data_IF_143152520895
#
_entry.id   IF_143152520895
#
_cell.length_a   1.000
_cell.length_b   1.000
_cell.length_c   1.000
_cell.angle_alpha   90.00
_cell.angle_beta   90.00
_cell.angle_gamma   90.00
#
_symmetry.space_group_name_H-M   'P 1'
#
loop_
_entity.id
_entity.type
_entity.pdbx_description
1 polymer ?
#
# COMPACT_ATOMS: atom_id res chain seq x y z
N UNK A 1 -4.58 19.64 3.52
CA UNK A 1 -3.04 18.83 2.45
C UNK A 1 -3.30 17.41 1.65
N UNK A 2 -3.05 18.14 1.00
CA UNK A 2 -3.17 16.66 -0.10
C UNK A 2 -1.46 16.42 -0.47
N UNK A 3 -1.16 14.97 -0.50
CA UNK A 3 0.40 14.66 -0.66
C UNK A 3 0.31 13.31 -1.89
N UNK A 4 0.88 13.08 -2.37
CA UNK A 4 1.27 11.67 -3.32
C UNK A 4 2.31 11.01 -2.87
N UNK A 5 2.54 9.70 -2.99
CA UNK A 5 3.61 9.30 -2.98
C UNK A 5 4.36 8.18 -3.97
N UNK A 6 5.75 7.66 -4.57
CA UNK A 6 5.28 6.26 -5.00
C UNK A 6 7.09 5.96 -4.72
N UNK A 7 6.80 4.83 -3.99
CA UNK A 7 7.51 3.78 -3.68
C UNK A 7 8.19 2.89 -4.84
N UNK A 8 9.57 2.47 -5.08
CA UNK A 8 9.88 1.55 -5.91
C UNK A 8 10.79 0.42 -4.59
N UNK A 9 10.22 -0.76 -5.13
CA UNK A 9 10.73 -1.57 -4.02
C UNK A 9 11.72 -2.38 -4.36
N UNK A 10 12.24 -2.43 -6.30
CA UNK A 10 13.07 -3.28 -6.55
C UNK A 10 13.87 -4.91 -6.09
N UNK A 11 12.31 -5.60 -5.27
CA UNK A 11 12.29 -6.65 -5.66
C UNK A 11 12.57 -7.48 -6.99
N UNK A 12 13.63 -8.38 -6.41
CA UNK A 12 13.52 -9.27 -7.62
C UNK A 12 12.41 -10.07 -8.33
N UNK A 13 12.16 -10.49 -9.33
CA UNK A 13 10.73 -10.97 -9.79
C UNK A 13 10.85 -12.65 -9.54
N UNK A 14 11.74 -13.17 -9.45
CA UNK A 14 12.45 -14.85 -8.92
C UNK A 14 12.18 -14.94 -7.68
N UNK A 15 11.62 -14.10 -6.72
CA UNK A 15 12.04 -14.06 -5.13
C UNK A 15 10.96 -13.41 -4.83
N UNK A 16 9.31 -13.58 -5.51
CA UNK A 16 8.39 -13.51 -5.34
C UNK A 16 7.92 -14.52 -3.95
N UNK A 17 7.91 -14.34 -2.82
CA UNK A 17 7.14 -14.83 -1.73
C UNK A 17 5.83 -14.66 -1.44
N UNK A 18 4.84 -15.59 -1.89
CA UNK A 18 3.14 -15.36 -1.56
C UNK A 18 3.35 -14.81 -0.28
N UNK A 19 4.16 -14.43 0.81
CA UNK A 19 3.74 -13.76 2.09
C UNK A 19 4.10 -12.41 1.69
N UNK A 20 5.17 -11.71 1.19
CA UNK A 20 5.71 -10.49 0.85
C UNK A 20 6.10 -10.14 -0.17
N UNK A 21 5.13 -9.75 -0.72
CA UNK A 21 4.90 -9.02 -2.00
C UNK A 21 5.84 -7.66 -2.04
N UNK A 22 7.25 -7.21 -2.22
CA UNK A 22 7.02 -5.99 -2.30
C UNK A 22 6.87 -5.68 -3.99
N UNK A 23 5.88 -5.17 -4.19
CA UNK A 23 5.29 -3.98 -5.43
C UNK A 23 5.51 -3.17 -4.88
N UNK A 24 5.96 -2.17 -6.11
CA UNK A 24 5.97 -0.54 -6.50
C UNK A 24 4.25 -0.17 -6.10
N UNK A 25 4.51 0.66 -5.37
CA UNK A 25 3.36 1.54 -4.95
C UNK A 25 3.14 3.11 -5.05
N UNK A 26 2.24 3.65 -5.79
CA UNK A 26 1.47 4.88 -5.87
C UNK A 26 0.30 4.96 -4.55
N UNK A 27 0.88 6.02 -3.59
CA UNK A 27 -0.13 6.61 -2.80
C UNK A 27 -0.26 7.95 -2.90
N UNK A 28 -1.92 7.93 -2.78
CA UNK A 28 -2.50 9.48 -3.05
C UNK A 28 -2.97 9.52 -1.20
N UNK A 29 -2.72 10.92 -0.74
CA UNK A 29 -3.05 10.94 0.45
C UNK A 29 -3.48 12.42 0.55
N UNK A 30 -5.00 12.78 1.37
CA UNK A 30 -5.41 13.61 1.53
C UNK A 30 -5.94 13.87 3.11
N UNK A 31 -6.15 15.37 3.61
CA UNK A 31 -6.27 15.34 4.96
C UNK A 31 -6.37 16.51 5.55
N UNK A 32 -7.02 16.72 6.40
CA UNK A 32 -7.65 18.17 7.00
C UNK A 32 -7.12 18.32 8.16
N UNK A 33 -6.79 19.48 8.98
CA UNK A 33 -6.32 20.21 10.14
C UNK A 33 -6.65 21.04 10.77
N UNK A 34 -8.60 20.63 11.78
CA UNK A 34 -9.32 21.49 12.46
C UNK A 34 -8.38 21.82 13.91
N UNK A 35 -8.47 23.19 14.08
CA UNK A 35 -7.81 23.49 15.37
C UNK A 35 -9.33 24.07 15.92
N UNK A 36 -9.38 23.53 16.99
CA UNK A 36 -10.62 23.25 17.58
C UNK A 36 -10.84 24.91 19.08
N UNK A 37 -9.25 24.97 19.50
CA UNK A 37 -9.07 25.46 20.34
C UNK A 37 -7.74 26.15 19.99
N UNK A 38 -7.34 27.37 20.94
CA UNK A 38 -5.54 27.44 20.89
C UNK A 38 -4.71 26.35 21.55
N UNK A 39 -4.48 25.27 22.37
CA UNK A 39 -4.50 24.14 22.99
C UNK A 39 -5.28 22.86 21.81
N UNK A 40 -5.86 22.71 21.21
CA UNK A 40 -5.93 21.56 20.74
C UNK A 40 -6.49 21.86 19.36
N UNK A 41 -5.79 20.59 18.68
CA UNK A 41 -5.64 20.05 17.17
C UNK A 41 -5.78 19.01 16.88
N UNK A 42 -6.77 19.05 15.88
CA UNK A 42 -7.15 17.24 15.34
C UNK A 42 -7.16 17.57 13.83
N UNK A 43 -6.00 16.40 13.34
CA UNK A 43 -5.69 16.02 12.40
C UNK A 43 -6.38 14.58 11.75
N UNK A 44 -7.46 14.80 10.61
CA UNK A 44 -7.92 13.60 9.88
C UNK A 44 -7.36 13.33 8.56
N UNK A 45 -6.73 12.26 7.77
CA UNK A 45 -6.46 11.27 6.89
C UNK A 45 -6.63 10.61 6.76
N UNK A 46 -7.20 10.43 4.98
CA UNK A 46 -6.98 9.38 4.64
C UNK A 46 -6.20 9.30 3.27
N UNK A 47 -5.33 7.94 3.28
CA UNK A 47 -4.48 7.32 1.85
C UNK A 47 -4.85 6.16 1.36
N UNK A 48 -4.95 6.06 -0.15
CA UNK A 48 -5.23 5.02 -0.52
C UNK A 48 -3.69 4.91 -1.55
N UNK A 49 -3.34 3.43 -1.55
CA UNK A 49 -2.50 2.86 -2.38
C UNK A 49 -2.50 1.74 -2.91
N UNK A 50 -2.24 2.25 -4.52
CA UNK A 50 -2.25 1.27 -5.39
C UNK A 50 -0.79 0.50 -5.68
N UNK A 51 -1.20 -1.11 -5.84
CA UNK A 51 0.50 -1.60 -6.10
C UNK A 51 0.43 -2.41 -7.23
N UNK A 52 1.37 -2.64 -7.82
CA UNK A 52 1.13 -2.48 -8.99
C UNK A 52 1.27 -4.41 -9.22
N UNK A 53 0.35 -4.49 -9.85
CA UNK A 53 0.26 -6.63 -10.31
C UNK A 53 1.86 -6.76 -10.79
N UNK A 54 1.77 -7.70 -10.33
CA UNK A 54 2.87 -8.42 -10.55
C UNK A 54 2.53 -9.77 -11.20
N UNK A 55 2.76 -10.48 -12.56
CA UNK A 55 2.42 -11.30 -12.84
C UNK A 55 3.48 -12.56 -11.94
N UNK A 56 2.87 -13.23 -10.80
CA UNK A 56 3.70 -14.17 -10.08
C UNK A 56 3.55 -15.51 -10.94
N UNK A 57 4.52 -16.67 -11.04
CA UNK A 57 4.76 -18.04 -11.46
C UNK A 57 4.23 -18.88 -9.97
N UNK A 58 3.16 -19.30 -10.01
CA UNK A 58 3.08 -20.26 -8.44
C UNK A 58 4.16 -21.48 -9.05
N UNK A 59 4.84 -21.28 -7.48
CA UNK A 59 5.52 -22.65 -7.80
C UNK A 59 4.78 -24.11 -7.33
N UNK A 60 3.67 -24.17 -7.69
CA UNK A 60 2.73 -25.28 -7.08
C UNK A 60 3.66 -26.86 -7.50
N UNK A 61 3.79 -27.04 -6.28
CA UNK A 61 5.21 -28.55 -6.25
C UNK A 61 4.47 -29.67 -7.04
N UNK A 62 3.85 -29.37 -7.84
CA UNK A 62 3.31 -31.20 -8.95
C UNK A 62 2.51 -30.38 -10.56
N UNK A 63 3.84 -30.26 -11.28
CA UNK A 63 3.37 -29.75 -12.52
C UNK A 63 2.66 -30.87 -13.36
N UNK A 64 1.28 -30.23 -13.11
CA UNK A 64 -0.48 -30.39 -13.82
C UNK A 64 0.12 -30.06 -15.24
N UNK A 65 1.01 -30.66 -15.97
CA UNK A 65 0.28 -30.68 -17.79
C UNK A 65 0.62 -29.31 -18.16
N UNK A 66 1.76 -28.80 -17.96
CA UNK A 66 1.97 -28.01 -18.87
C UNK A 66 1.58 -26.58 -19.18
N UNK A 67 0.75 -26.20 -18.36
CA UNK A 67 -0.17 -25.01 -18.41
C UNK A 67 0.35 -24.15 -17.21
N UNK A 68 1.30 -23.06 -17.03
CA UNK A 68 2.08 -21.73 -16.75
C UNK A 68 0.46 -20.76 -16.29
N UNK A 69 0.38 -21.46 -15.03
CA UNK A 69 -1.10 -20.79 -14.06
C UNK A 69 -0.58 -18.76 -13.88
N UNK A 70 -0.59 -18.37 -14.87
CA UNK A 70 -0.79 -16.81 -13.93
C UNK A 70 -1.45 -16.47 -12.98
N UNK A 71 -0.73 -16.52 -11.84
CA UNK A 71 -1.52 -15.91 -11.04
C UNK A 71 -1.27 -14.37 -10.69
N UNK A 72 -2.43 -13.61 -11.23
CA UNK A 72 -1.80 -12.28 -10.68
C UNK A 72 -2.45 -11.62 -9.83
N UNK A 73 -1.81 -11.21 -8.93
CA UNK A 73 -2.06 -10.36 -7.38
C UNK A 73 -2.29 -9.45 -7.76
N UNK A 74 -3.29 -8.89 -7.04
CA UNK A 74 -4.04 -7.46 -7.28
C UNK A 74 -3.81 -7.04 -5.87
N UNK A 75 -3.46 -5.96 -5.19
CA UNK A 75 -3.11 -5.16 -3.54
C UNK A 75 -3.21 -3.82 -3.85
N UNK A 76 -4.73 -3.88 -3.01
CA UNK A 76 -5.07 -2.22 -2.83
C UNK A 76 -4.80 -2.13 -1.38
N UNK A 77 -4.59 -0.92 -0.80
CA UNK A 77 -4.20 -0.43 0.64
C UNK A 77 -5.20 0.90 0.92
N UNK A 78 -6.19 0.83 1.86
CA UNK A 78 -6.84 2.15 2.32
C UNK A 78 -6.18 2.45 3.80
N UNK A 79 -5.93 3.17 4.17
CA UNK A 79 -5.28 3.66 5.68
C UNK A 79 -5.96 5.09 6.04
N UNK A 80 -6.45 5.17 7.12
CA UNK A 80 -7.29 6.32 7.59
C UNK A 80 -6.70 7.05 9.09
N UNK A 81 -6.27 7.70 9.13
CA UNK A 81 -5.39 8.40 10.23
C UNK A 81 -5.96 9.43 11.23
N UNK A 82 -5.96 9.32 12.26
CA UNK A 82 -6.47 10.47 13.72
C UNK A 82 -5.40 10.84 14.49
N UNK A 83 -5.35 11.86 14.61
CA UNK A 83 -4.33 12.51 15.44
C UNK A 83 -5.02 13.64 16.47
N UNK A 84 -4.60 14.02 18.04
CA UNK A 84 -4.96 14.68 18.46
C UNK A 84 -3.68 15.30 19.03
N UNK A 85 -3.35 16.32 19.08
CA UNK A 85 -2.64 17.29 19.75
C UNK A 85 -3.18 18.44 20.60
N UNK A 86 -2.02 18.55 21.68
CA UNK A 86 -2.79 19.28 22.83
C UNK A 86 -1.57 19.81 23.08
N UNK A 87 -1.87 21.15 23.33
CA UNK A 87 -0.34 21.57 23.62
C UNK A 87 -0.86 23.03 25.26
N UNK A 88 0.51 22.50 26.31
CA UNK A 88 0.00 23.06 27.58
C UNK A 88 0.65 24.81 28.03
#
# INVERSE_FOLDING_TARGET
MTGANYAVTGADEDTYSDIEFALDSFMLGTGLKCRENDTTTWVVSVSHYWYSAADGTDYSDTPALGEEDTVRYNKEVTAFGVSLTKRF
#
